data_IF_812093308675
#
_entry.id   IF_812093308675
#
_cell.length_a   1.000
_cell.length_b   1.000
_cell.length_c   1.000
_cell.angle_alpha   90.00
_cell.angle_beta   90.00
_cell.angle_gamma   90.00
#
_symmetry.space_group_name_H-M   'P 1'
#
loop_
_entity.id
_entity.type
_entity.pdbx_description
1 polymer ?
#
# COMPACT_ATOMS: atom_id res chain seq x y z
N UNK A 1 -38.82 -49.87 28.49
CA UNK A 1 -39.61 -50.25 27.66
C UNK A 1 -40.60 -49.37 27.27
N UNK A 2 -41.72 -50.26 25.79
CA UNK A 2 -42.64 -49.19 25.15
C UNK A 2 -42.04 -47.94 24.27
N UNK A 3 -41.67 -48.60 23.00
CA UNK A 3 -41.59 -47.47 22.53
C UNK A 3 -43.53 -46.63 21.64
N UNK A 4 -42.91 -45.93 20.85
CA UNK A 4 -44.35 -46.09 19.62
C UNK A 4 -45.31 -45.15 19.69
N UNK A 5 -45.46 -43.71 18.80
CA UNK A 5 -45.85 -43.78 18.07
C UNK A 5 -47.65 -43.11 17.39
N UNK A 6 -47.76 -42.04 16.03
CA UNK A 6 -48.72 -42.20 15.70
C UNK A 6 -49.66 -40.55 16.30
N UNK A 7 -50.46 -39.47 15.37
CA UNK A 7 -50.63 -39.97 13.89
C UNK A 7 -51.15 -38.49 13.18
N UNK A 8 -50.34 -38.71 11.97
CA UNK A 8 -51.14 -38.03 10.57
C UNK A 8 -52.73 -37.28 10.24
N UNK A 9 -51.89 -36.48 9.26
CA UNK A 9 -53.26 -35.90 8.07
C UNK A 9 -52.69 -35.53 7.25
N UNK A 10 -52.00 -36.37 5.85
CA UNK A 10 -53.71 -36.36 4.64
C UNK A 10 -54.10 -35.55 4.68
N UNK A 11 -54.85 -35.23 2.98
CA UNK A 11 -54.32 -35.82 2.20
C UNK A 11 -55.02 -35.09 0.78
N UNK A 12 -54.22 -34.94 -0.80
CA UNK A 12 -54.03 -34.96 -1.67
C UNK A 12 -55.46 -33.53 -2.11
N UNK A 13 -55.68 -33.35 -3.63
CA UNK A 13 -55.26 -34.17 -5.25
C UNK A 13 -55.69 -32.82 -5.91
N UNK A 14 -55.41 -32.01 -6.92
CA UNK A 14 -54.92 -32.85 -8.50
C UNK A 14 -56.13 -32.76 -9.55
N UNK A 15 -55.23 -32.24 -10.74
CA UNK A 15 -55.97 -32.97 -11.92
C UNK A 15 -56.67 -31.59 -12.48
N UNK A 16 -56.91 -31.12 -13.99
CA UNK A 16 -56.81 -32.45 -15.17
C UNK A 16 -56.68 -31.32 -16.70
N UNK A 17 -55.78 -31.91 -17.83
CA UNK A 17 -55.85 -31.91 -18.57
C UNK A 17 -56.19 -30.54 -19.77
N UNK A 18 -56.16 -30.60 -21.03
CA UNK A 18 -55.38 -31.24 -22.06
C UNK A 18 -55.12 -30.09 -22.91
N UNK A 19 -54.88 -29.99 -24.48
CA UNK A 19 -54.81 -31.21 -25.43
C UNK A 19 -53.74 -30.90 -26.80
N UNK A 20 -54.15 -31.77 -27.52
CA UNK A 20 -53.72 -31.70 -28.76
C UNK A 20 -53.88 -30.97 -30.50
N UNK A 21 -53.23 -30.30 -31.02
CA UNK A 21 -53.77 -30.28 -32.32
C UNK A 21 -52.09 -30.81 -33.73
N UNK A 22 -52.27 -31.47 -34.53
CA UNK A 22 -51.78 -31.62 -35.95
C UNK A 22 -52.66 -31.39 -36.90
N UNK A 23 -52.15 -30.55 -37.95
CA UNK A 23 -52.83 -30.25 -39.47
C UNK A 23 -51.82 -30.35 -40.35
N UNK A 24 -51.75 -31.20 -41.68
CA UNK A 24 -50.73 -31.21 -42.53
C UNK A 24 -50.81 -30.14 -44.30
N UNK A 25 -49.67 -29.66 -44.02
CA UNK A 25 -49.30 -29.72 -45.51
C UNK A 25 -49.23 -28.72 -46.74
N UNK A 26 -48.36 -27.92 -47.23
CA UNK A 26 -48.39 -27.64 -48.52
C UNK A 26 -47.13 -27.41 -48.84
N UNK A 27 -47.06 -28.17 -50.18
CA UNK A 27 -45.93 -28.08 -51.23
C UNK A 27 -45.43 -26.78 -51.83
N UNK A 28 -44.40 -26.44 -52.56
CA UNK A 28 -44.22 -26.41 -53.82
C UNK A 28 -43.38 -24.54 -54.10
N UNK A 29 -42.29 -24.77 -55.12
CA UNK A 29 -41.51 -23.44 -55.18
C UNK A 29 -40.06 -23.70 -55.51
N UNK A 30 -39.73 -24.44 -56.94
CA UNK A 30 -38.39 -24.81 -57.69
C UNK A 30 -37.91 -23.40 -57.67
N UNK A 31 -36.39 -23.61 -57.17
CA UNK A 31 -35.00 -22.84 -58.33
C UNK A 31 -33.69 -23.06 -57.63
N UNK A 32 -33.67 -23.92 -58.75
CA UNK A 32 -32.47 -23.99 -59.49
C UNK A 32 -31.03 -22.70 -59.35
N UNK A 33 -30.10 -22.72 -59.38
CA UNK A 33 -28.52 -23.74 -59.32
C UNK A 33 -27.41 -22.77 -59.74
N UNK A 34 -25.75 -23.35 -59.34
CA UNK A 34 -25.16 -23.22 -60.06
C UNK A 34 -24.37 -21.26 -59.67
N UNK A 35 -22.89 -21.49 -59.45
CA UNK A 35 -21.85 -21.92 -59.45
C UNK A 35 -20.16 -21.29 -58.70
N UNK A 36 -19.15 -21.71 -58.61
CA UNK A 36 -18.03 -20.86 -58.24
C UNK A 36 -17.49 -21.33 -59.48
N UNK A 37 -16.29 -20.09 -60.32
CA UNK A 37 -15.09 -20.61 -60.67
C UNK A 37 -13.90 -19.58 -60.01
N UNK A 38 -12.97 -20.22 -60.20
CA UNK A 38 -11.34 -20.19 -59.61
C UNK A 38 -10.69 -18.85 -60.59
N UNK A 39 -9.71 -18.78 -60.36
CA UNK A 39 -8.29 -18.18 -60.94
C UNK A 39 -8.37 -17.81 -62.32
N UNK A 40 -8.05 -16.79 -62.74
CA UNK A 40 -6.25 -17.08 -63.16
C UNK A 40 -4.91 -15.95 -62.59
N UNK A 41 -4.21 -16.21 -62.76
CA UNK A 41 -2.93 -15.42 -62.70
C UNK A 41 -2.51 -14.22 -63.49
N UNK A 42 -1.53 -13.26 -63.09
CA UNK A 42 -0.72 -12.97 -64.56
C UNK A 42 0.76 -12.47 -63.20
N UNK A 43 1.67 -12.19 -63.94
CA UNK A 43 2.88 -11.37 -63.30
C UNK A 43 3.90 -10.63 -63.61
N UNK A 44 4.47 -10.14 -63.12
CA UNK A 44 5.68 -9.21 -63.50
C UNK A 44 6.54 -8.19 -62.26
N UNK A 45 7.57 -9.53 -62.07
CA UNK A 45 8.61 -9.39 -62.34
C UNK A 45 10.04 -8.57 -62.07
N UNK A 46 11.20 -9.00 -62.05
CA UNK A 46 12.22 -7.79 -61.71
C UNK A 46 12.27 -7.38 -60.41
N UNK A 47 13.53 -6.56 -59.62
CA UNK A 47 14.92 -7.75 -60.05
C UNK A 47 15.68 -7.57 -58.85
N UNK A 48 16.70 -8.71 -58.81
CA UNK A 48 17.84 -8.59 -57.94
C UNK A 48 19.26 -7.71 -58.10
N UNK A 49 19.77 -7.61 -57.24
CA UNK A 49 21.04 -7.16 -57.42
C UNK A 49 22.23 -6.85 -56.40
N UNK A 50 23.16 -8.06 -56.57
CA UNK A 50 24.19 -8.18 -55.53
C UNK A 50 25.17 -6.88 -54.96
N UNK A 51 25.69 -7.56 -53.61
CA UNK A 51 27.34 -7.01 -53.59
C UNK A 51 27.81 -6.42 -52.69
N UNK A 52 28.54 -6.59 -51.43
CA UNK A 52 29.51 -6.23 -50.74
C UNK A 52 30.62 -6.11 -51.18
N UNK A 53 31.15 -5.07 -50.03
CA UNK A 53 32.19 -5.62 -49.21
C UNK A 53 32.98 -5.22 -47.87
N UNK A 54 32.84 -5.72 -47.23
CA UNK A 54 33.91 -5.97 -46.18
C UNK A 54 34.65 -4.85 -45.32
N UNK A 55 34.96 -5.19 -44.42
CA UNK A 55 36.24 -5.44 -43.58
C UNK A 55 36.21 -4.19 -42.10
N UNK A 56 35.79 -4.63 -41.30
CA UNK A 56 36.49 -3.90 -39.87
C UNK A 56 36.85 -2.64 -38.60
N UNK A 57 36.11 -3.28 -37.78
CA UNK A 57 36.85 -2.53 -36.45
C UNK A 57 36.53 -0.78 -36.10
N UNK A 58 36.74 -0.71 -34.63
CA UNK A 58 36.83 0.16 -33.78
C UNK A 58 35.96 1.58 -33.75
N UNK A 59 35.27 1.55 -32.88
CA UNK A 59 34.94 2.45 -31.52
C UNK A 59 34.74 4.01 -32.25
N UNK A 60 33.50 4.20 -31.72
CA UNK A 60 33.25 5.64 -30.45
C UNK A 60 32.11 6.13 -30.72
N UNK A 61 31.91 6.25 -29.25
CA UNK A 61 31.06 7.11 -28.16
C UNK A 61 29.82 7.82 -29.09
N UNK A 62 28.59 7.84 -28.31
CA UNK A 62 27.61 8.50 -27.97
C UNK A 62 26.57 7.97 -27.40
N UNK A 63 26.71 7.92 -25.82
CA UNK A 63 25.93 7.69 -24.79
C UNK A 63 25.16 9.05 -24.38
N UNK A 64 23.93 9.04 -24.93
CA UNK A 64 22.61 10.13 -24.28
C UNK A 64 22.75 9.93 -22.87
N UNK A 65 22.29 11.08 -22.55
CA UNK A 65 21.67 11.06 -20.61
C UNK A 65 20.62 10.32 -20.59
N UNK A 66 20.45 9.78 -19.15
CA UNK A 66 19.26 9.47 -18.70
C UNK A 66 19.19 9.63 -16.86
N UNK A 67 18.87 11.03 -17.26
CA UNK A 67 18.57 11.69 -15.63
C UNK A 67 18.27 10.31 -14.71
N UNK A 68 18.67 9.86 -13.85
CA UNK A 68 18.45 9.37 -12.55
C UNK A 68 17.81 10.44 -11.37
N UNK A 69 16.88 10.31 -11.13
CA UNK A 69 16.19 11.23 -9.90
C UNK A 69 16.64 10.24 -8.65
N UNK A 70 18.33 10.98 -7.82
CA UNK A 70 18.17 10.04 -6.32
C UNK A 70 17.65 10.32 -5.36
N UNK A 71 16.94 9.42 -5.01
CA UNK A 71 16.22 9.64 -3.86
C UNK A 71 16.93 9.59 -2.49
N UNK A 72 16.71 10.74 -2.17
CA UNK A 72 17.75 11.43 -0.98
C UNK A 72 18.03 10.26 0.22
N UNK A 73 18.33 9.14 0.61
CA UNK A 73 18.56 8.73 1.76
C UNK A 73 19.39 9.35 2.98
N UNK A 74 19.16 10.05 4.01
CA UNK A 74 19.88 10.64 4.59
C UNK A 74 20.04 9.85 6.00
N UNK A 75 21.36 9.32 5.69
CA UNK A 75 22.14 8.61 6.98
C UNK A 75 24.10 9.03 6.66
N UNK A 76 24.33 10.27 7.72
CA UNK A 76 25.85 10.05 7.64
C UNK A 76 25.99 10.95 8.87
N UNK A 77 26.05 10.84 9.83
CA UNK A 77 27.11 12.09 10.51
C UNK A 77 28.32 11.84 10.87
N UNK A 78 29.25 12.71 10.17
CA UNK A 78 30.84 12.10 10.04
C UNK A 78 31.75 13.02 11.37
N UNK A 79 32.14 12.30 11.95
CA UNK A 79 32.73 13.19 13.03
C UNK A 79 34.03 13.73 12.22
N UNK A 80 34.26 15.26 12.81
CA UNK A 80 34.91 16.51 12.84
C UNK A 80 36.05 16.71 13.18
N UNK A 81 36.90 15.60 13.59
CA UNK A 81 38.55 16.07 14.22
C UNK A 81 38.63 17.79 13.54
N UNK A 82 38.87 18.47 14.52
CA UNK A 82 39.40 19.54 14.21
C UNK A 82 40.93 19.19 14.58
N UNK A 83 41.92 19.35 13.83
CA UNK A 83 43.48 19.58 13.96
C UNK A 83 43.51 21.39 14.38
N UNK A 84 44.81 21.26 15.17
CA UNK A 84 45.06 22.52 16.10
C UNK A 84 46.37 23.24 15.19
N UNK A 85 46.10 24.57 15.16
CA UNK A 85 47.33 25.58 15.34
C UNK A 85 46.76 26.96 15.45
N UNK A 86 48.52 27.70 15.66
CA UNK A 86 48.32 28.25 16.64
C UNK A 86 48.14 30.47 17.05
N UNK A 87 48.28 30.39 18.37
CA UNK A 87 48.91 31.91 18.47
C UNK A 87 47.26 32.89 17.97
N UNK A 88 47.10 33.16 19.83
CA UNK A 88 46.64 34.26 20.14
C UNK A 88 46.98 34.63 21.71
N UNK A 89 47.65 35.51 22.63
CA UNK A 89 47.81 35.82 23.60
C UNK A 89 47.31 36.03 24.62
N UNK A 90 48.01 36.13 26.10
CA UNK A 90 47.38 36.47 27.39
C UNK A 90 46.10 36.57 28.58
N UNK A 91 45.99 36.57 29.43
CA UNK A 91 47.51 36.46 30.36
C UNK A 91 47.09 35.26 31.58
N UNK A 92 48.43 34.84 31.97
CA UNK A 92 48.54 33.83 32.96
C UNK A 92 47.95 34.03 34.65
N UNK A 93 46.96 33.56 35.13
CA UNK A 93 46.45 33.36 36.35
C UNK A 93 46.61 31.86 37.09
N UNK A 94 47.78 31.77 37.28
CA UNK A 94 48.30 30.68 38.33
C UNK A 94 47.31 30.81 39.64
N UNK A 95 46.17 30.26 39.30
CA UNK A 95 45.47 29.38 40.31
C UNK A 95 45.99 27.70 40.79
N UNK A 96 46.22 27.18 41.91
CA UNK A 96 46.62 25.80 41.85
C UNK A 96 46.08 25.11 41.36
N UNK A 97 46.18 24.27 41.00
CA UNK A 97 45.28 22.73 40.42
C UNK A 97 45.18 22.03 41.83
N UNK A 98 44.50 22.84 42.95
CA UNK A 98 43.94 21.59 43.45
C UNK A 98 42.76 20.63 43.20
N UNK A 99 43.31 19.04 43.26
CA UNK A 99 42.21 18.33 42.56
C UNK A 99 41.04 18.58 43.61
N UNK A 100 40.14 19.29 43.84
CA UNK A 100 38.58 18.88 44.46
C UNK A 100 38.15 17.78 43.42
N UNK A 101 37.71 17.23 44.18
CA UNK A 101 36.83 16.21 44.10
C UNK A 101 35.44 17.23 43.91
N UNK A 102 35.06 16.81 42.58
CA UNK A 102 33.49 17.85 42.24
C UNK A 102 32.58 17.46 42.77
N UNK A 103 32.48 17.37 44.35
CA UNK A 103 31.01 17.01 44.90
C UNK A 103 29.54 18.14 44.35
N UNK A 104 28.93 17.33 44.31
CA UNK A 104 28.09 18.12 43.30
C UNK A 104 27.70 18.80 44.89
N UNK A 105 26.80 19.85 43.83
CA UNK A 105 26.34 21.26 44.99
C UNK A 105 24.86 20.06 46.10
N UNK A 106 25.03 20.79 46.88
CA UNK A 106 24.31 19.99 48.30
C UNK A 106 23.17 20.72 48.83
N UNK A 107 22.83 22.08 48.15
CA UNK A 107 21.90 22.77 47.78
C UNK A 107 20.45 22.29 47.41
N UNK A 108 19.31 22.53 48.55
CA UNK A 108 18.49 22.23 48.19
C UNK A 108 17.96 22.58 45.98
N UNK A 109 18.05 23.67 45.96
CA UNK A 109 17.62 23.70 44.70
C UNK A 109 19.01 23.42 43.56
N UNK A 110 19.47 22.70 44.29
CA UNK A 110 20.56 21.95 42.98
C UNK A 110 20.21 20.24 43.44
N UNK A 111 19.62 19.90 44.50
CA UNK A 111 19.32 18.76 44.50
C UNK A 111 17.63 18.53 43.79
N UNK A 112 16.68 19.75 44.02
CA UNK A 112 15.55 19.74 43.00
C UNK A 112 15.96 19.62 42.19
N UNK A 113 16.68 20.51 41.39
CA UNK A 113 17.07 19.97 39.59
C UNK A 113 17.25 18.60 39.32
N UNK A 114 17.90 18.15 40.30
CA UNK A 114 18.79 16.53 39.74
C UNK A 114 17.68 15.32 39.97
N UNK A 115 16.60 15.62 41.03
CA UNK A 115 15.28 14.94 41.45
C UNK A 115 14.14 14.93 39.97
N UNK A 116 14.05 16.27 39.83
CA UNK A 116 13.40 16.77 38.69
C UNK A 116 13.84 16.43 36.74
N UNK A 117 15.19 16.26 36.71
CA UNK A 117 16.01 15.59 36.09
C UNK A 117 15.95 14.21 36.04
N UNK A 118 15.97 13.29 37.22
CA UNK A 118 15.79 12.15 37.17
C UNK A 118 14.43 11.64 36.59
N UNK A 119 13.20 12.38 37.55
CA UNK A 119 12.16 12.14 36.87
C UNK A 119 11.40 12.17 35.93
N UNK A 120 11.98 13.35 34.97
CA UNK A 120 11.97 13.00 33.33
C UNK A 120 13.04 12.40 32.76
N UNK A 121 14.05 11.63 32.94
CA UNK A 121 14.32 10.82 32.53
C UNK A 121 13.92 9.17 32.67
N UNK A 122 13.35 9.07 33.84
CA UNK A 122 12.42 7.85 34.42
C UNK A 122 11.43 8.18 33.30
N UNK A 123 10.35 9.17 33.45
CA UNK A 123 8.90 9.33 32.32
C UNK A 123 9.61 9.06 30.86
N UNK A 124 10.77 9.52 30.30
CA UNK A 124 11.37 9.37 28.74
C UNK A 124 10.86 8.07 28.70
N UNK A 125 11.77 7.02 29.74
CA UNK A 125 12.02 5.49 29.20
C UNK A 125 10.55 5.01 29.78
N UNK A 126 9.59 5.17 30.12
CA UNK A 126 8.13 4.99 30.16
C UNK A 126 7.77 4.79 29.25
N UNK A 127 7.77 6.49 29.02
CA UNK A 127 7.23 6.66 27.35
C UNK A 127 7.46 6.03 26.00
N UNK A 128 8.76 5.69 26.13
CA UNK A 128 9.54 5.12 25.16
C UNK A 128 9.08 3.29 24.99
N UNK A 129 8.75 2.52 26.50
CA UNK A 129 8.61 1.51 26.56
C UNK A 129 7.16 1.47 25.65
N UNK A 130 6.11 2.05 26.30
CA UNK A 130 4.73 2.44 25.77
C UNK A 130 5.01 2.33 24.20
N UNK A 131 5.85 3.38 23.70
CA UNK A 131 6.02 2.99 22.34
C UNK A 131 6.33 2.03 21.95
N UNK A 132 7.35 1.45 22.24
CA UNK A 132 7.76 0.12 22.19
C UNK A 132 6.75 -1.19 22.07
N UNK A 133 5.96 -0.96 23.03
CA UNK A 133 4.54 -2.00 22.89
C UNK A 133 3.96 -1.61 21.95
N UNK A 134 2.98 -0.76 21.79
CA UNK A 134 1.86 0.00 20.75
C UNK A 134 2.42 -0.16 19.26
N UNK A 135 3.64 -0.52 19.59
CA UNK A 135 4.45 -0.15 17.73
C UNK A 135 4.43 -1.97 17.43
N UNK A 136 4.52 -2.64 18.23
CA UNK A 136 5.22 -3.86 17.91
C UNK A 136 3.83 -4.05 17.91
N UNK A 137 2.95 -4.00 18.69
CA UNK A 137 1.22 -4.52 18.14
C UNK A 137 0.21 -4.09 17.35
N UNK A 138 0.81 -2.40 16.95
CA UNK A 138 0.53 -1.95 15.33
C UNK A 138 1.10 -3.08 14.09
N UNK A 139 2.47 -3.27 14.17
CA UNK A 139 3.65 -3.91 13.41
C UNK A 139 2.27 -5.25 12.81
N UNK A 140 2.06 -5.91 14.34
CA UNK A 140 1.92 -7.32 14.21
C UNK A 140 0.42 -7.15 13.30
N UNK A 141 -0.71 -6.63 13.40
CA UNK A 141 -2.28 -6.35 12.61
C UNK A 141 -1.75 -6.01 11.52
N UNK A 142 -0.97 -5.14 10.83
CA UNK A 142 -0.39 -5.17 9.10
C UNK A 142 0.17 -5.89 8.40
N UNK A 143 1.12 -6.78 9.69
CA UNK A 143 1.65 -7.68 8.96
C UNK A 143 0.81 -8.94 8.85
N UNK A 144 -0.25 -9.25 10.00
CA UNK A 144 -1.10 -10.69 9.98
C UNK A 144 -2.21 -10.34 8.45
N UNK A 145 -2.63 -8.86 8.39
CA UNK A 145 -3.53 -8.08 7.17
C UNK A 145 -3.10 -8.40 5.69
N UNK A 146 -1.43 -8.10 5.70
CA UNK A 146 -1.04 -8.54 4.57
C UNK A 146 -0.99 -10.12 4.26
N UNK A 147 -0.62 -10.48 4.99
CA UNK A 147 -0.49 -11.87 4.89
C UNK A 147 -1.72 -12.92 5.11
N UNK A 148 -2.91 -12.04 4.37
CA UNK A 148 -4.29 -12.71 4.90
C UNK A 148 -4.92 -13.68 5.53
N UNK A 149 -4.01 -13.01 7.10
CA UNK A 149 -4.64 -13.61 8.55
C UNK A 149 -5.32 -12.94 9.31
N UNK A 150 -6.29 -13.02 9.46
CA UNK A 150 -7.33 -12.26 10.82
C UNK A 150 -6.75 -12.65 11.93
N UNK A 151 -6.77 -11.97 12.29
CA UNK A 151 -6.74 -11.77 13.96
C UNK A 151 -7.76 -12.38 14.56
N UNK A 152 -7.55 -13.67 15.22
CA UNK A 152 -8.56 -14.50 16.17
C UNK A 152 -9.14 -14.12 17.19
N UNK A 153 -9.88 -12.84 17.71
CA UNK A 153 -9.66 -12.57 19.68
C UNK A 153 -10.12 -13.40 20.38
N UNK A 154 -9.40 -14.85 20.30
CA UNK A 154 -10.00 -15.83 21.57
C UNK A 154 -9.29 -15.30 22.58
N UNK A 155 -9.68 -14.54 23.59
CA UNK A 155 -9.29 -14.36 25.15
C UNK A 155 -8.39 -13.03 25.28
N UNK A 156 -8.17 -12.55 23.82
CA UNK A 156 -7.11 -10.62 23.57
C UNK A 156 -7.83 -9.72 24.37
N UNK A 157 -9.09 -9.72 24.92
CA UNK A 157 -9.82 -8.27 25.08
C UNK A 157 -9.18 -7.55 26.32
N UNK A 158 -8.13 -8.13 27.52
CA UNK A 158 -7.71 -7.59 28.46
C UNK A 158 -6.33 -7.11 27.46
N UNK A 159 -5.66 -7.64 26.40
CA UNK A 159 -5.13 -6.86 25.83
C UNK A 159 -4.92 -5.99 24.78
N UNK A 160 -6.21 -5.88 24.33
CA UNK A 160 -6.26 -4.48 23.40
C UNK A 160 -6.84 -3.75 24.48
N UNK A 161 -7.44 -3.71 25.70
CA UNK A 161 -7.76 -2.41 26.68
C UNK A 161 -6.31 -2.17 27.25
N UNK A 162 -5.32 -2.54 27.75
CA UNK A 162 -3.99 -2.08 27.61
C UNK A 162 -3.28 -1.70 26.40
N UNK A 163 -3.49 -1.96 24.97
CA UNK A 163 -2.74 -1.34 24.12
C UNK A 163 -3.60 0.29 23.97
N UNK A 164 -4.91 0.05 24.34
CA UNK A 164 -6.09 1.88 24.48
C UNK A 164 -5.26 2.48 25.35
N UNK A 165 -4.80 1.73 26.94
CA UNK A 165 -4.49 2.67 27.99
C UNK A 165 -3.22 3.16 27.59
N UNK A 166 -2.11 2.33 26.72
CA UNK A 166 -1.16 2.81 26.10
C UNK A 166 -0.89 4.12 24.56
N UNK A 167 -1.94 3.86 23.78
CA UNK A 167 -2.81 4.94 23.22
C UNK A 167 -2.95 6.28 23.64
N UNK A 168 -3.98 6.17 25.02
CA UNK A 168 -4.27 7.02 26.35
C UNK A 168 -2.88 8.11 26.63
N UNK A 169 -1.79 7.08 27.13
CA UNK A 169 -1.06 7.84 28.12
C UNK A 169 -0.09 8.43 27.10
N UNK A 170 0.22 7.86 25.34
CA UNK A 170 0.90 8.85 24.58
C UNK A 170 0.44 9.91 23.78
N UNK A 171 -1.15 9.65 23.93
CA UNK A 171 -1.82 10.53 22.91
C UNK A 171 -1.58 12.15 23.79
N UNK A 172 -1.68 11.71 25.34
CA UNK A 172 -2.11 12.96 26.43
C UNK A 172 -0.53 13.56 26.54
N UNK A 173 0.16 12.94 25.62
CA UNK A 173 1.59 13.85 25.65
C UNK A 173 1.79 14.63 24.68
N UNK A 174 1.85 14.16 23.54
CA UNK A 174 1.90 14.82 22.29
C UNK A 174 1.31 13.55 20.97
N UNK A 175 -0.05 14.34 20.81
CA UNK A 175 -0.98 13.88 19.83
C UNK A 175 0.00 13.64 18.40
N UNK A 176 0.62 14.30 18.13
CA UNK A 176 1.00 14.55 17.02
C UNK A 176 2.32 13.87 17.01
N UNK A 177 3.14 14.03 17.50
CA UNK A 177 4.12 13.15 18.16
C UNK A 177 3.39 11.31 17.75
N UNK A 178 2.61 11.25 18.49
CA UNK A 178 2.42 9.89 18.32
C UNK A 178 1.46 9.63 16.92
N UNK A 179 0.74 10.08 16.25
CA UNK A 179 0.42 10.63 14.79
C UNK A 179 1.38 10.07 14.04
N UNK A 180 2.62 11.02 13.70
CA UNK A 180 4.08 11.09 13.04
C UNK A 180 4.77 9.69 13.12
N UNK A 181 4.42 9.00 14.09
CA UNK A 181 5.15 7.74 14.41
C UNK A 181 4.53 6.88 13.89
N UNK A 182 3.03 6.82 13.66
CA UNK A 182 2.12 5.86 14.12
C UNK A 182 2.27 5.61 11.59
N UNK A 183 1.72 7.20 11.37
CA UNK A 183 2.45 7.34 9.81
C UNK A 183 3.50 7.01 9.30
N UNK A 184 4.29 6.93 9.83
CA UNK A 184 5.81 6.48 9.24
C UNK A 184 6.20 4.94 9.69
N UNK A 185 5.46 4.45 10.46
CA UNK A 185 5.03 3.11 10.71
C UNK A 185 4.39 2.33 9.49
N UNK A 186 3.77 2.68 9.45
CA UNK A 186 2.72 2.42 7.97
C UNK A 186 3.07 2.47 6.63
N UNK A 187 3.47 3.63 6.51
CA UNK A 187 4.54 3.96 5.26
C UNK A 187 5.30 2.80 4.85
N UNK A 188 6.15 2.23 6.23
CA UNK A 188 6.98 0.92 5.95
C UNK A 188 6.68 -0.29 4.81
N UNK A 189 5.15 -0.44 5.28
CA UNK A 189 4.28 -1.38 4.90
C UNK A 189 3.60 -1.16 3.25
N UNK A 190 3.71 0.44 3.22
CA UNK A 190 3.03 0.61 2.13
C UNK A 190 4.36 0.68 0.93
N UNK A 191 5.13 1.31 1.27
CA UNK A 191 6.71 1.23 0.27
C UNK A 191 7.52 -0.69 -0.24
N UNK A 192 7.03 -1.54 1.16
CA UNK A 192 6.99 -2.93 0.94
C UNK A 192 5.61 -3.17 -0.05
N UNK A 193 4.38 -2.77 0.05
CA UNK A 193 3.65 -3.20 -1.30
C UNK A 193 3.83 -2.52 -2.33
N UNK A 194 4.44 -1.25 -2.62
CA UNK A 194 5.10 -0.77 -3.64
C UNK A 194 6.42 -1.27 -4.52
N UNK A 195 7.47 -1.86 -3.54
CA UNK A 195 8.53 -2.85 -4.24
C UNK A 195 8.31 -4.03 -4.87
N UNK A 196 7.10 -4.92 -4.52
CA UNK A 196 6.35 -5.91 -4.58
C UNK A 196 5.70 -5.59 -6.38
N UNK A 197 4.97 -4.30 -6.25
CA UNK A 197 4.64 -3.67 -7.89
C UNK A 197 5.43 -3.42 -8.89
N UNK A 198 6.70 -2.81 -8.17
CA UNK A 198 7.66 -3.08 -9.21
C UNK A 198 8.32 -4.17 -10.09
N UNK A 199 8.31 -5.09 -9.03
CA UNK A 199 9.23 -6.04 -9.03
C UNK A 199 8.55 -6.72 -10.22
N UNK A 200 7.37 -6.90 -10.30
CA UNK A 200 6.34 -7.48 -11.40
C UNK A 200 6.87 -6.65 -12.92
N UNK A 201 7.05 -5.40 -12.92
CA UNK A 201 6.93 -4.80 -13.62
C UNK A 201 8.74 -4.44 -14.45
N UNK A 202 9.33 -5.14 -13.52
CA UNK A 202 10.67 -5.20 -14.09
C UNK A 202 10.91 -6.98 -15.11
N UNK A 203 9.58 -7.76 -15.38
CA UNK A 203 9.62 -8.60 -15.85
C UNK A 203 9.26 -8.33 -17.64
N UNK A 204 10.11 -8.49 -18.17
CA UNK A 204 10.42 -8.39 -19.71
C UNK A 204 9.22 -8.65 -20.34
N UNK A 205 8.41 -9.88 -19.60
CA UNK A 205 6.98 -10.44 -20.36
C UNK A 205 5.28 -10.04 -19.95
N UNK A 206 5.19 -9.04 -21.02
CA UNK A 206 4.10 -8.39 -20.97
C UNK A 206 3.04 -9.20 -21.50
N UNK A 207 2.50 -10.08 -20.42
CA UNK A 207 0.95 -11.09 -20.85
C UNK A 207 -0.01 -10.95 -19.94
N UNK A 208 -0.65 -11.82 -20.68
CA UNK A 208 -2.34 -10.98 -19.95
C UNK A 208 -2.57 -11.89 -18.18
N UNK A 209 -1.56 -12.62 -18.06
CA UNK A 209 -1.47 -13.65 -16.72
C UNK A 209 -0.25 -12.46 -16.17
N UNK A 210 0.28 -11.65 -16.52
CA UNK A 210 1.45 -10.87 -16.08
C UNK A 210 0.46 -9.48 -15.50
N UNK A 211 -0.56 -9.35 -16.18
CA UNK A 211 -1.25 -8.46 -16.73
C UNK A 211 -2.41 -8.40 -14.92
N UNK A 212 -3.00 -9.70 -14.94
CA UNK A 212 -3.65 -10.14 -13.98
C UNK A 212 -3.04 -10.22 -12.59
N UNK A 213 -1.93 -10.67 -12.70
CA UNK A 213 -1.03 -10.62 -11.45
C UNK A 213 -0.90 -9.00 -10.88
N UNK A 214 -0.33 -8.31 -11.50
CA UNK A 214 -0.28 -6.98 -11.21
C UNK A 214 -1.85 -6.13 -10.92
N UNK A 215 -2.34 -6.12 -11.69
CA UNK A 215 -3.80 -5.83 -11.02
C UNK A 215 -4.23 -6.12 -9.76
N UNK A 216 -4.12 -7.46 -9.53
CA UNK A 216 -4.57 -8.07 -8.26
C UNK A 216 -4.15 -7.63 -7.06
N UNK A 217 -2.76 -7.86 -7.51
CA UNK A 217 -1.53 -7.55 -6.48
C UNK A 217 -1.36 -5.86 -5.80
N UNK A 218 -2.35 -4.95 -6.88
CA UNK A 218 -2.31 -3.53 -6.54
C UNK A 218 -3.76 -3.79 -5.62
N UNK A 219 -5.01 -4.12 -6.00
CA UNK A 219 -6.38 -4.25 -5.42
C UNK A 219 -6.20 -4.97 -3.85
N UNK A 220 -5.57 -6.65 -3.90
CA UNK A 220 -5.46 -6.74 -2.77
C UNK A 220 -4.49 -6.12 -1.76
N UNK A 221 -3.39 -5.20 -2.31
CA UNK A 221 -2.15 -4.69 -1.77
C UNK A 221 -3.13 -3.33 -0.62
N UNK A 222 -4.23 -2.99 -1.22
CA UNK A 222 -5.44 -1.62 -1.22
C UNK A 222 -6.11 -2.25 -0.01
N UNK A 223 -6.53 -3.14 -0.40
CA UNK A 223 -7.89 -4.08 0.92
C UNK A 223 -6.92 -4.60 1.91
N UNK A 224 -5.56 -5.20 2.13
CA UNK A 224 -5.11 -5.63 2.95
C UNK A 224 -4.97 -4.32 3.81
N UNK A 225 -4.10 -3.27 3.24
CA UNK A 225 -4.05 -1.78 3.86
C UNK A 225 -5.23 -1.42 4.64
N UNK A 226 -6.35 -1.68 4.39
CA UNK A 226 -7.96 -1.17 4.57
C UNK A 226 -8.34 -1.84 5.99
N UNK A 227 -8.30 -3.12 5.76
CA UNK A 227 -8.30 -4.32 6.39
C UNK A 227 -7.82 -4.38 7.72
N UNK A 228 -6.41 -3.49 7.79
CA UNK A 228 -5.65 -3.61 8.84
C UNK A 228 -5.77 -1.71 9.30
N UNK A 229 -6.31 -1.09 9.02
CA UNK A 229 -6.18 0.29 9.19
C UNK A 229 -7.93 0.20 9.88
N UNK A 230 -9.16 -0.67 9.61
CA UNK A 230 -10.13 -0.70 9.93
C UNK A 230 -10.35 -1.64 11.11
N UNK A 231 -8.90 -2.87 11.64
CA UNK A 231 -9.37 -3.86 12.57
C UNK A 231 -8.65 -2.33 14.31
N UNK A 232 -7.63 -1.57 13.74
CA UNK A 232 -7.11 -0.34 14.13
C UNK A 232 -7.90 0.44 14.83
N UNK A 233 -9.04 1.09 14.05
CA UNK A 233 -9.84 2.28 14.29
C UNK A 233 -10.20 3.07 15.41
N UNK A 234 -10.51 1.49 16.01
CA UNK A 234 -11.33 1.19 17.50
C UNK A 234 -10.35 1.54 18.39
N UNK A 235 -8.56 1.10 18.24
CA UNK A 235 -7.58 1.04 18.95
C UNK A 235 -7.51 2.89 19.03
N UNK A 236 -7.31 3.62 17.87
CA UNK A 236 -6.85 4.45 17.69
C UNK A 236 -7.82 6.23 17.71
N UNK A 237 -8.93 5.39 18.16
CA UNK A 237 -10.05 6.39 18.46
C UNK A 237 -9.56 8.00 19.19
N UNK A 238 -8.76 7.89 20.07
CA UNK A 238 -8.75 8.85 20.97
C UNK A 238 -7.58 10.14 19.79
N UNK A 239 -6.52 8.85 19.36
CA UNK A 239 -6.12 9.68 18.18
C UNK A 239 -6.62 10.77 17.13
N UNK A 240 -7.95 9.56 16.56
CA UNK A 240 -8.53 10.30 15.20
C UNK A 240 -9.15 11.63 16.16
N UNK A 241 -9.57 11.59 17.68
CA UNK A 241 -10.60 12.79 18.51
C UNK A 241 -9.47 13.89 18.55
N UNK A 242 -8.27 13.65 19.25
CA UNK A 242 -7.64 14.83 19.77
C UNK A 242 -6.41 14.83 18.45
N UNK A 243 -5.95 14.50 17.42
CA UNK A 243 -5.07 14.99 16.25
C UNK A 243 -6.54 15.12 15.24
N UNK A 244 -6.80 13.72 14.29
CA UNK A 244 -6.59 13.77 12.84
C UNK A 244 -8.18 14.95 12.87
N UNK A 245 -8.86 14.63 13.33
CA UNK A 245 -10.19 15.03 13.56
C UNK A 245 -10.50 16.77 12.77
N UNK A 246 -8.93 17.59 13.52
CA UNK A 246 -8.68 18.81 13.43
C UNK A 246 -8.52 18.93 12.03
N UNK A 247 -8.35 18.10 11.28
CA UNK A 247 -8.02 18.01 9.68
C UNK A 247 -9.45 17.81 9.27
N UNK A 248 -10.51 16.96 9.64
CA UNK A 248 -11.24 16.25 8.68
C UNK A 248 -11.19 14.29 8.47
N UNK A 249 -9.50 14.43 9.26
CA UNK A 249 -9.28 12.94 9.04
C UNK A 249 -9.83 11.76 9.95
N UNK A 250 -9.82 10.61 9.15
CA UNK A 250 -9.63 9.41 10.01
C UNK A 250 -8.48 8.32 9.59
N UNK A 251 -7.81 7.26 10.80
CA UNK A 251 -6.76 6.35 10.68
C UNK A 251 -7.14 5.51 9.53
N UNK A 252 -8.18 5.04 9.36
CA UNK A 252 -8.56 4.61 7.25
C UNK A 252 -8.30 5.75 6.13
N UNK A 253 -8.15 6.96 6.64
CA UNK A 253 -8.65 7.89 5.60
C UNK A 253 -7.15 8.21 5.17
N UNK A 254 -6.32 8.35 6.23
CA UNK A 254 -4.89 8.32 6.41
C UNK A 254 -4.21 7.01 5.58
N UNK A 255 -4.73 6.16 5.93
CA UNK A 255 -4.08 4.95 5.09
C UNK A 255 -4.47 4.68 3.73
N UNK A 256 -5.43 5.21 3.31
CA UNK A 256 -5.68 5.14 1.97
C UNK A 256 -4.74 6.11 1.17
N UNK A 257 -4.81 7.46 1.65
CA UNK A 257 -3.43 8.36 0.93
C UNK A 257 -2.40 7.75 0.71
N UNK A 258 -2.15 7.16 1.75
CA UNK A 258 -0.65 6.84 1.88
C UNK A 258 -0.10 5.31 0.35
N UNK A 259 -1.50 4.94 0.57
CA UNK A 259 -1.52 4.21 -0.65
C UNK A 259 -1.53 4.93 -1.58
N UNK A 260 -2.05 5.93 -2.12
CA UNK A 260 -2.80 6.54 -3.00
C UNK A 260 -1.29 7.54 -3.58
N UNK A 261 -0.96 7.84 -2.72
CA UNK A 261 0.74 8.67 -2.57
C UNK A 261 1.60 7.72 -3.10
N UNK A 262 1.76 6.67 -2.68
CA UNK A 262 2.84 5.94 -2.67
C UNK A 262 3.16 4.99 -3.85
N UNK A 263 1.99 4.21 -3.74
CA UNK A 263 2.03 3.33 -4.78
C UNK A 263 0.85 3.45 -6.18
N UNK A 264 -0.16 4.33 -5.98
CA UNK A 264 -0.99 4.24 -7.08
C UNK A 264 -0.51 5.23 -7.94
N UNK A 265 0.09 7.03 -7.35
CA UNK A 265 0.55 7.47 -7.91
C UNK A 265 2.19 7.65 -8.87
N UNK A 266 2.57 6.20 -8.34
CA UNK A 266 3.88 6.16 -9.15
C UNK A 266 4.17 5.95 -10.67
N UNK A 267 5.26 6.63 -11.17
CA UNK A 267 4.94 6.67 -12.38
C UNK A 267 5.24 5.16 -13.16
N UNK A 268 5.75 4.50 -12.72
CA UNK A 268 5.82 3.10 -13.22
C UNK A 268 4.51 2.33 -13.31
N UNK A 269 4.22 2.10 -12.23
CA UNK A 269 2.72 1.98 -11.88
C UNK A 269 2.03 2.58 -12.97
N UNK A 270 1.81 4.30 -13.60
CA UNK A 270 0.93 4.63 -14.22
C UNK A 270 1.26 4.96 -15.16
N UNK A 271 2.15 4.48 -16.00
CA UNK A 271 2.48 4.10 -16.99
C UNK A 271 2.16 2.62 -18.07
N UNK A 272 2.59 1.66 -16.98
CA UNK A 272 1.84 0.26 -17.29
C UNK A 272 0.34 0.38 -17.30
N UNK A 273 -0.03 1.10 -16.54
CA UNK A 273 -1.65 0.48 -15.96
C UNK A 273 -2.90 0.69 -17.18
N UNK A 274 -2.69 0.93 -18.46
CA UNK A 274 -3.57 1.46 -19.47
C UNK A 274 -2.97 0.39 -20.22
N UNK A 275 -1.86 0.09 -20.05
CA UNK A 275 -1.43 -1.19 -21.59
C UNK A 275 -2.23 -2.37 -20.78
N UNK A 276 -1.89 -2.61 -19.80
CA UNK A 276 -2.24 -4.41 -18.87
C UNK A 276 -3.76 -3.73 -18.95
N UNK A 277 -4.60 -2.95 -18.39
CA UNK A 277 -6.39 -2.69 -18.45
C UNK A 277 -6.29 -3.59 -20.44
N UNK A 278 -5.65 -2.41 -21.10
CA UNK A 278 -5.97 -2.82 -22.49
C UNK A 278 -6.01 -4.39 -23.03
N UNK A 279 -4.77 -5.07 -22.55
CA UNK A 279 -4.85 -6.25 -22.56
C UNK A 279 -5.73 -7.11 -21.88
N UNK A 280 -6.25 -6.80 -20.67
CA UNK A 280 -7.33 -7.53 -19.90
C UNK A 280 -8.55 -7.76 -20.67
N UNK A 281 -9.25 -6.22 -21.22
CA UNK A 281 -10.31 -6.19 -21.37
C UNK A 281 -10.15 -6.89 -23.41
N UNK A 282 -9.19 -6.79 -24.00
CA UNK A 282 -9.35 -7.53 -25.12
C UNK A 282 -9.05 -8.89 -25.07
N UNK A 283 -8.82 -9.81 -24.16
CA UNK A 283 -9.15 -11.21 -23.92
C UNK A 283 -10.50 -11.34 -23.12
N UNK A 284 -11.13 -10.63 -22.62
CA UNK A 284 -12.28 -10.72 -22.10
C UNK A 284 -13.50 -10.98 -23.01
N UNK A 285 -12.94 -10.21 -24.49
CA UNK A 285 -13.69 -10.20 -25.61
C UNK A 285 -14.33 -11.87 -25.63
N UNK A 286 -13.38 -12.77 -25.76
CA UNK A 286 -13.49 -14.85 -25.81
C UNK A 286 -13.91 -15.54 -24.76
N UNK A 287 -14.74 -14.49 -23.72
CA UNK A 287 -15.14 -15.43 -22.80
C UNK A 287 -14.47 -15.58 -21.22
N UNK A 288 -13.39 -15.02 -20.83
CA UNK A 288 -12.90 -14.51 -19.50
C UNK A 288 -13.57 -13.64 -18.21
N UNK A 289 -14.70 -14.23 -18.00
CA UNK A 289 -15.66 -13.48 -16.91
C UNK A 289 -14.41 -12.62 -15.92
N UNK A 290 -13.62 -13.68 -15.43
CA UNK A 290 -13.02 -13.08 -14.26
C UNK A 290 -11.38 -12.01 -14.71
N UNK A 291 -11.47 -11.77 -15.82
CA UNK A 291 -10.77 -9.93 -16.27
C UNK A 291 -11.80 -9.16 -16.40
N UNK A 292 -12.94 -9.31 -16.67
CA UNK A 292 -14.25 -8.69 -16.63
C UNK A 292 -14.13 -8.13 -15.09
N UNK A 293 -14.37 -8.78 -14.21
CA UNK A 293 -14.79 -8.92 -12.87
C UNK A 293 -13.42 -7.93 -12.30
N UNK A 294 -12.10 -8.36 -12.59
CA UNK A 294 -11.27 -7.81 -12.48
C UNK A 294 -11.12 -6.12 -12.78
N UNK A 295 -10.93 -5.39 -14.21
CA UNK A 295 -11.29 -4.46 -14.22
C UNK A 295 -12.01 -3.67 -14.11
N UNK A 296 -13.53 -4.31 -13.63
CA UNK A 296 -14.64 -3.37 -12.69
C UNK A 296 -14.32 -2.99 -11.20
N UNK A 297 -12.99 -4.09 -10.85
CA UNK A 297 -12.68 -3.65 -9.47
C UNK A 297 -11.86 -2.48 -10.04
N UNK A 298 -10.82 -2.50 -10.30
CA UNK A 298 -9.52 -1.95 -10.70
C UNK A 298 -10.41 -0.10 -11.19
N UNK A 299 -11.83 -0.22 -11.71
CA UNK A 299 -12.05 0.94 -12.15
C UNK A 299 -12.96 1.64 -11.22
N UNK A 300 -13.40 0.88 -9.66
CA UNK A 300 -14.39 1.61 -8.85
C UNK A 300 -12.87 1.84 -7.50
N UNK A 301 -11.45 1.68 -7.83
CA UNK A 301 -10.55 1.61 -7.00
C UNK A 301 -9.58 3.31 -7.31
N UNK A 302 -9.85 3.21 -9.08
CA UNK A 302 -9.28 3.89 -9.42
C UNK A 302 -10.59 5.63 -9.46
N UNK A 303 -11.45 5.72 -9.21
CA UNK A 303 -12.23 6.72 -8.96
C UNK A 303 -11.97 7.15 -7.62
N UNK A 304 -11.91 5.80 -6.07
CA UNK A 304 -11.58 6.28 -5.14
C UNK A 304 -10.23 7.12 -4.86
N UNK A 305 -9.02 5.95 -5.49
CA UNK A 305 -8.04 7.04 -5.47
C UNK A 305 -7.94 8.37 -6.02
N UNK A 306 -8.54 8.70 -6.98
CA UNK A 306 -9.28 9.94 -7.33
C UNK A 306 -9.46 10.53 -6.64
N UNK A 307 -10.27 10.27 -5.82
CA UNK A 307 -11.07 11.51 -5.24
C UNK A 307 -9.99 11.33 -3.38
N UNK A 308 -9.26 10.50 -2.98
CA UNK A 308 -8.50 10.33 -2.18
C UNK A 308 -7.46 11.55 -2.47
N UNK A 309 -6.94 11.32 -3.31
CA UNK A 309 -5.24 12.26 -4.06
C UNK A 309 -6.46 13.73 -4.44
N UNK A 310 -7.68 14.06 -4.79
CA UNK A 310 -8.22 15.34 -4.99
C UNK A 310 -8.79 16.09 -3.22
N UNK A 311 -8.70 15.35 -2.25
CA UNK A 311 -8.94 15.61 -1.21
C UNK A 311 -8.02 15.66 -0.33
N UNK A 312 -6.98 14.96 -0.34
CA UNK A 312 -6.09 15.17 0.70
C UNK A 312 -4.86 16.74 0.30
N UNK A 313 -5.18 17.23 -1.21
CA UNK A 313 -4.30 18.38 -1.25
C UNK A 313 -4.97 19.53 -0.37
N UNK A 314 -6.03 19.45 -0.23
CA UNK A 314 -6.29 20.60 0.75
C UNK A 314 -6.29 20.42 2.44
N UNK A 315 -5.81 19.19 2.94
CA UNK A 315 -5.38 18.51 4.09
C UNK A 315 -4.02 18.83 4.27
N UNK A 316 -3.13 18.02 3.57
CA UNK A 316 -1.78 18.35 3.31
C UNK A 316 -1.03 19.12 4.17
N UNK A 317 -1.56 20.55 3.83
CA UNK A 317 -0.80 21.58 4.26
C UNK A 317 -1.33 21.82 5.31
N UNK A 318 -2.14 21.90 6.13
CA UNK A 318 -2.85 21.88 7.26
C UNK A 318 -2.33 21.00 8.09
N UNK A 319 -1.88 19.72 8.04
CA UNK A 319 -1.04 18.68 8.67
C UNK A 319 0.12 19.28 8.72
N UNK A 320 0.83 19.71 7.91
CA UNK A 320 2.29 20.09 7.66
C UNK A 320 2.46 21.13 8.48
N UNK A 321 1.84 22.44 8.76
CA UNK A 321 1.73 23.52 9.27
C UNK A 321 1.62 23.15 11.07
N UNK A 322 1.27 21.48 11.26
CA UNK A 322 1.00 21.72 12.69
C UNK A 322 2.25 21.67 13.55
N UNK A 323 2.22 22.02 14.60
CA UNK A 323 2.96 22.49 15.99
C UNK A 323 2.65 21.89 17.28
#
# INVERSE_FOLDING_TARGET
>A
MSCSDSKKSKKRKSSKSGNMGDVLGKECGDGEKDEMPQETCSEDVREEADGAPNVDEQSSQSSGELDSYELKRSDDVKDEMIQSDENSTLPLITAAASQREEKPCTCEACKDKRELAAEQLEEMRRLQSYWMELRQYIRMVYRMAMEGRTVENSGAEDYEDKMKDLVQKLCARDPHQLFQRLESQVQEFVIEAKVRQLELLHREQQTPELAQIFLTGLLEGYDKLCLAAKQLAPLLQQLETEHLHRFNLTWEVLNKHLYQSCVYTDPLVQNNLPHYIGQLRSVTAGKNQTYSELVHHYLAFDDEMTLIGAMWRDTETLVIEYK
#
